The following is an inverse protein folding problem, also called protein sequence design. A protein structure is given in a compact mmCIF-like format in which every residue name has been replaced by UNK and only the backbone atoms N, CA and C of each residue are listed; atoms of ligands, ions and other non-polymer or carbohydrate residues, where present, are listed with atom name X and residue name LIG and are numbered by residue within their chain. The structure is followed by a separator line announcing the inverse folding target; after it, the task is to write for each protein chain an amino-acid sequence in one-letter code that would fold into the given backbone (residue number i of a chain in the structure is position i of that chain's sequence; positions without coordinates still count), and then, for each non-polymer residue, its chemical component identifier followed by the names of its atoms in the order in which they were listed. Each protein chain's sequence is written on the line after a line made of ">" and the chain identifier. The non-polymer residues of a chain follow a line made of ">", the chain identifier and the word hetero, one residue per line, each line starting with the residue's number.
data_IF_181440131365
#
_entry.id   IF_181440131365
#
_cell.length_a   1.000
_cell.length_b   1.000
_cell.length_c   1.000
_cell.angle_alpha   90.00
_cell.angle_beta   90.00
_cell.angle_gamma   90.00
#
_symmetry.space_group_name_H-M   'P 1'
#
loop_
_entity.id
_entity.type
_entity.pdbx_description
1 polymer ?
#
# COMPACT_ATOMS: atom_id res chain seq x y z
N UNK A 1 17.41 1.51 11.19
CA UNK A 1 16.68 1.86 9.95
C UNK A 1 16.84 0.15 9.46
N UNK A 2 17.50 -0.40 9.01
CA UNK A 2 17.54 -1.67 8.54
C UNK A 2 17.01 -3.00 8.96
N UNK A 3 16.81 -2.77 11.11
CA UNK A 3 15.93 -3.59 11.68
C UNK A 3 14.76 -3.42 11.21
N UNK A 4 14.58 -1.68 11.03
CA UNK A 4 12.51 -1.76 10.90
C UNK A 4 12.21 -2.41 8.79
N UNK A 5 13.67 -1.83 8.14
CA UNK A 5 12.97 -2.81 6.91
C UNK A 5 12.76 -4.11 7.19
N UNK A 6 13.79 -4.90 7.93
CA UNK A 6 13.45 -6.06 7.75
C UNK A 6 12.52 -6.66 8.57
N UNK A 7 11.86 -5.87 9.89
CA UNK A 7 10.86 -6.21 10.31
C UNK A 7 9.51 -5.93 9.86
N UNK A 8 9.35 -4.39 8.59
CA UNK A 8 8.17 -4.67 7.91
C UNK A 8 8.72 -5.73 6.80
N UNK A 9 9.15 -6.30 6.27
CA UNK A 9 9.68 -7.53 4.93
C UNK A 9 9.33 -8.71 5.56
N UNK A 10 9.39 -8.82 6.97
CA UNK A 10 8.72 -10.58 7.38
C UNK A 10 7.29 -9.98 8.15
N UNK A 11 6.43 -8.45 8.48
CA UNK A 11 5.44 -8.51 8.64
C UNK A 11 4.51 -8.73 7.46
N UNK A 12 4.95 -8.44 6.25
CA UNK A 12 4.27 -8.82 4.91
C UNK A 12 4.15 -10.06 4.37
N UNK A 13 5.69 -10.75 4.73
CA UNK A 13 5.89 -12.04 4.42
C UNK A 13 4.71 -13.09 5.61
N UNK A 14 4.47 -12.84 6.33
CA UNK A 14 3.44 -13.47 7.43
C UNK A 14 2.08 -13.42 7.07
N UNK A 15 2.04 -12.39 6.04
CA UNK A 15 0.44 -12.24 5.19
C UNK A 15 0.41 -13.57 4.40
N UNK A 16 0.99 -13.91 4.15
CA UNK A 16 1.12 -15.26 2.94
C UNK A 16 0.55 -16.48 3.41
N UNK A 17 0.29 -16.70 4.78
CA UNK A 17 -0.31 -17.65 5.52
C UNK A 17 -0.03 -19.00 4.87
N UNK A 18 1.28 -19.33 4.21
CA UNK A 18 1.76 -20.59 4.22
C UNK A 18 2.49 -20.94 5.63
N UNK A 19 2.14 -22.76 5.75
CA UNK A 19 3.00 -23.40 6.51
C UNK A 19 4.57 -23.16 6.65
N UNK A 20 5.13 -22.21 7.52
CA UNK A 20 6.14 -21.87 7.43
C UNK A 20 7.54 -22.51 8.01
N UNK A 21 8.37 -22.99 7.58
CA UNK A 21 9.29 -23.70 7.58
C UNK A 21 9.90 -22.90 9.26
N UNK A 22 10.54 -23.43 9.43
CA UNK A 22 11.83 -22.92 11.28
C UNK A 22 12.13 -21.71 10.84
N UNK A 23 11.64 -20.78 11.73
CA UNK A 23 12.20 -19.34 11.76
C UNK A 23 13.36 -19.40 12.17
N UNK A 24 14.30 -18.69 11.33
CA UNK A 24 15.93 -18.20 12.08
C UNK A 24 15.82 -17.39 12.81
N UNK A 25 16.20 -17.77 14.29
CA UNK A 25 16.77 -16.80 15.22
C UNK A 25 17.08 -15.56 15.08
N UNK A 26 17.15 -14.77 16.01
CA UNK A 26 17.75 -12.67 15.97
C UNK A 26 19.21 -13.18 15.64
N UNK A 27 19.41 -12.29 14.44
CA UNK A 27 20.78 -12.25 13.92
C UNK A 27 20.72 -10.66 14.18
N UNK A 28 21.75 -9.75 14.20
CA UNK A 28 22.59 -8.68 14.07
C UNK A 28 22.71 -8.38 12.13
N UNK A 29 22.28 -7.46 12.14
CA UNK A 29 22.23 -6.82 10.69
C UNK A 29 23.36 -6.19 10.50
N UNK A 30 24.74 -7.27 9.29
CA UNK A 30 25.42 -6.32 9.24
C UNK A 30 25.35 -5.00 8.07
N UNK A 31 26.11 -3.98 8.21
CA UNK A 31 25.31 -3.07 6.85
C UNK A 31 26.12 -3.22 6.07
N UNK A 32 26.82 -4.15 5.55
CA UNK A 32 27.40 -4.29 4.29
C UNK A 32 26.08 -4.56 3.34
N UNK A 33 26.30 -5.10 1.70
CA UNK A 33 25.49 -5.14 0.66
C UNK A 33 25.31 -6.41 1.11
N UNK A 34 26.25 -7.57 1.27
CA UNK A 34 25.97 -8.35 1.41
C UNK A 34 25.43 -9.19 3.13
N UNK A 35 25.85 -8.95 4.29
CA UNK A 35 24.84 -9.05 5.14
C UNK A 35 23.13 -8.46 5.04
N UNK A 36 23.36 -7.29 4.93
CA UNK A 36 21.68 -6.93 4.44
C UNK A 36 21.40 -8.16 3.54
N UNK A 37 21.75 -8.72 2.26
CA UNK A 37 20.99 -9.72 1.34
C UNK A 37 20.78 -10.78 2.25
N UNK A 38 21.92 -11.14 3.27
CA UNK A 38 21.95 -12.70 4.36
C UNK A 38 20.75 -12.45 5.51
N UNK A 39 20.45 -11.15 5.58
CA UNK A 39 19.25 -10.65 6.66
C UNK A 39 17.75 -11.22 5.42
N UNK A 40 17.88 -10.44 4.94
CA UNK A 40 16.59 -10.96 4.11
C UNK A 40 16.49 -12.34 3.72
N UNK A 41 17.84 -12.90 3.07
CA UNK A 41 17.35 -14.64 2.98
C UNK A 41 16.84 -15.39 4.01
N UNK A 42 17.57 -14.89 5.16
CA UNK A 42 17.03 -15.45 6.40
C UNK A 42 15.11 -15.03 7.10
N UNK A 43 14.23 -14.14 6.40
CA UNK A 43 12.93 -14.04 6.31
C UNK A 43 12.62 -14.64 5.27
N UNK A 44 13.65 -14.61 3.73
CA UNK A 44 12.56 -15.28 2.31
C UNK A 44 12.79 -16.94 3.17
N UNK A 45 13.50 -17.65 3.85
CA UNK A 45 13.52 -19.13 3.93
C UNK A 45 12.10 -20.05 4.35
N UNK A 46 11.21 -19.31 5.35
CA UNK A 46 10.14 -19.82 5.75
C UNK A 46 9.14 -20.00 4.42
N UNK A 47 9.32 -18.92 3.71
CA UNK A 47 8.23 -19.12 2.36
C UNK A 47 8.47 -19.27 0.91
N UNK A 48 9.64 -19.82 1.04
CA UNK A 48 10.27 -20.44 -0.23
C UNK A 48 9.68 -21.95 -0.92
N UNK A 49 9.97 -22.19 -1.79
CA UNK A 49 9.08 -23.42 -2.39
C UNK A 49 10.15 -24.35 -2.64
N UNK A 50 11.36 -24.10 -2.80
CA UNK A 50 11.97 -25.15 -2.94
C UNK A 50 13.17 -25.48 -2.19
N UNK A 51 14.07 -26.58 -2.10
CA UNK A 51 14.78 -27.00 -0.83
C UNK A 51 16.04 -26.26 -1.40
N UNK A 52 16.67 -25.08 -0.81
CA UNK A 52 16.93 -24.55 -0.80
C UNK A 52 18.64 -24.49 -0.10
N UNK A 53 19.52 -25.28 -1.35
CA UNK A 53 20.72 -25.60 -0.95
C UNK A 53 21.77 -24.46 -1.07
N UNK A 54 21.23 -23.62 -1.47
CA UNK A 54 21.70 -22.40 -2.40
C UNK A 54 22.20 -21.54 -1.56
N UNK A 55 23.12 -20.32 -1.11
CA UNK A 55 23.32 -19.10 -0.57
C UNK A 55 22.79 -17.94 -0.78
N UNK A 56 22.88 -17.42 -0.09
CA UNK A 56 21.76 -15.84 0.09
C UNK A 56 21.96 -15.28 -1.12
N UNK A 57 22.87 -14.78 -1.34
CA UNK A 57 23.36 -14.17 -3.14
C UNK A 57 23.03 -15.21 -4.21
N UNK A 58 22.83 -16.63 -4.03
CA UNK A 58 22.58 -17.39 -5.85
C UNK A 58 20.68 -17.47 -5.21
N UNK A 59 20.35 -17.93 -4.17
CA UNK A 59 18.56 -17.69 -3.99
C UNK A 59 17.78 -16.67 -4.41
N UNK A 60 19.00 -14.90 -3.99
CA UNK A 60 18.61 -13.80 -4.20
C UNK A 60 18.31 -13.45 -5.81
N UNK A 61 19.02 -14.02 -6.08
CA UNK A 61 19.71 -13.82 -7.81
C UNK A 61 18.57 -14.21 -8.57
N UNK A 62 18.19 -15.45 -7.81
CA UNK A 62 16.98 -16.57 -8.52
C UNK A 62 15.88 -15.89 -8.78
N UNK A 63 15.81 -14.97 -7.39
CA UNK A 63 14.06 -14.22 -7.38
C UNK A 63 14.60 -13.03 -8.10
N UNK A 64 15.10 -12.83 -8.84
CA UNK A 64 15.43 -11.53 -9.34
C UNK A 64 15.29 -9.98 -8.41
N UNK A 65 15.80 -10.99 -7.27
CA UNK A 65 16.22 -9.63 -6.05
C UNK A 65 17.41 -8.91 -6.43
N UNK A 66 18.47 -9.19 -6.97
CA UNK A 66 19.49 -8.56 -6.70
C UNK A 66 20.22 -8.54 -8.26
N UNK A 67 20.30 -7.60 -8.87
CA UNK A 67 21.06 -7.28 -9.65
C UNK A 67 22.62 -6.53 -9.67
N UNK A 68 23.62 -7.65 -10.41
CA UNK A 68 24.74 -6.87 -10.73
C UNK A 68 24.90 -5.81 -11.97
N UNK A 69 25.84 -4.88 -11.49
CA UNK A 69 26.59 -4.29 -12.70
C UNK A 69 26.77 -4.78 -13.78
N UNK A 70 27.14 -6.07 -14.01
CA UNK A 70 27.81 -7.29 -14.91
C UNK A 70 29.00 -7.71 -14.29
N UNK A 71 29.83 -7.56 -13.21
CA UNK A 71 30.79 -8.32 -13.44
C UNK A 71 30.70 -8.55 -11.64
N UNK A 72 30.25 -7.47 -10.47
CA UNK A 72 30.50 -7.32 -9.52
C UNK A 72 29.03 -6.81 -8.38
N UNK A 73 29.01 -7.77 -7.38
CA UNK A 73 27.76 -7.28 -6.90
C UNK A 73 27.80 -6.33 -5.38
N UNK A 74 29.39 -6.43 -5.54
CA UNK A 74 30.22 -5.26 -4.39
C UNK A 74 29.67 -5.69 -3.26
N UNK A 75 29.52 -6.97 -2.32
CA UNK A 75 29.27 -7.22 -1.04
C UNK A 75 29.45 -6.57 0.48
N UNK A 76 30.78 -6.61 -0.21
CA UNK A 76 31.50 -6.05 0.99
C UNK A 76 31.39 -4.12 1.05
N UNK A 77 30.79 -3.97 0.15
CA UNK A 77 30.37 -1.92 0.85
C UNK A 77 29.29 -2.02 1.40
N UNK A 78 29.02 -0.86 2.06
CA UNK A 78 27.91 -0.32 3.16
C UNK A 78 26.82 -0.34 1.78
N UNK A 79 25.74 -0.93 2.67
CA UNK A 79 24.14 -0.56 1.47
C UNK A 79 23.93 0.38 2.28
N UNK A 80 23.44 0.95 1.37
CA UNK A 80 22.32 2.00 1.59
C UNK A 80 20.78 1.70 1.69
N UNK A 81 20.27 2.87 2.33
CA UNK A 81 18.96 2.18 2.86
C UNK A 81 17.94 1.90 1.77
N UNK A 82 17.98 3.02 0.60
CA UNK A 82 17.15 2.79 -0.89
C UNK A 82 17.53 1.52 -1.43
N UNK A 83 18.92 0.81 -1.72
CA UNK A 83 19.06 0.03 -1.75
C UNK A 83 18.74 -1.45 -1.31
N UNK A 84 18.87 -1.77 0.23
CA UNK A 84 17.68 -2.29 1.24
C UNK A 84 16.83 -2.54 1.15
N UNK A 85 15.59 -1.05 0.85
CA UNK A 85 14.29 -1.07 0.80
C UNK A 85 14.24 -1.87 -0.71
N UNK A 86 14.99 -1.46 -2.12
CA UNK A 86 14.88 -2.22 -3.11
C UNK A 86 14.82 -3.28 -3.30
N UNK A 87 15.97 -4.14 -2.02
CA UNK A 87 16.24 -5.42 -2.54
C UNK A 87 14.61 -6.61 -1.70
N UNK A 88 14.29 -5.36 -0.49
CA UNK A 88 13.07 -6.15 0.15
C UNK A 88 11.92 -6.26 -0.44
N UNK A 89 11.63 -5.25 -1.06
CA UNK A 89 10.44 -5.12 -2.09
C UNK A 89 10.46 -5.93 -3.28
N UNK A 90 11.73 -6.31 -4.19
CA UNK A 90 11.83 -7.41 -4.72
C UNK A 90 11.79 -8.50 -4.32
N UNK A 91 11.98 -8.79 -2.96
CA UNK A 91 12.22 -9.85 -2.96
C UNK A 91 10.39 -10.74 -2.31
N UNK A 92 9.81 -9.88 -1.64
CA UNK A 92 8.81 -9.68 -0.62
C UNK A 92 7.37 -10.14 -2.14
N UNK A 93 7.75 -9.10 -3.38
CA UNK A 93 7.21 -9.23 -4.65
C UNK A 93 7.25 -10.71 -5.43
N UNK A 94 8.26 -10.84 -5.55
CA UNK A 94 8.94 -12.09 -6.11
C UNK A 94 7.90 -13.61 -5.23
N UNK A 95 8.68 -13.36 -3.86
CA UNK A 95 7.90 -14.29 -2.82
C UNK A 95 6.36 -14.73 -2.81
N UNK A 96 5.50 -14.01 -3.41
CA UNK A 96 3.97 -13.40 -3.78
C UNK A 96 3.76 -13.84 -4.95
N UNK A 97 4.27 -13.50 -5.39
CA UNK A 97 4.10 -14.38 -7.13
C UNK A 97 4.49 -15.69 -7.40
N UNK A 98 5.46 -15.81 -6.74
CA UNK A 98 5.80 -17.89 -6.29
C UNK A 98 4.31 -18.60 -5.80
N UNK A 99 3.67 -17.60 -5.03
CA UNK A 99 2.40 -18.08 -4.48
C UNK A 99 1.45 -17.68 -5.02
N UNK A 100 1.63 -17.16 -6.21
CA UNK A 100 0.52 -16.57 -6.58
C UNK A 100 -0.87 -15.73 -5.80
N UNK A 101 -0.24 -14.83 -5.06
CA UNK A 101 -1.12 -14.27 -3.52
C UNK A 101 -0.67 -12.44 -3.90
N UNK A 102 -1.35 -11.76 -3.72
CA UNK A 102 -1.91 -10.40 -3.40
C UNK A 102 -3.10 -10.41 -3.30
N UNK A 103 -3.38 -8.70 -3.33
CA UNK A 103 -4.57 -8.36 -3.55
C UNK A 103 -4.73 -8.07 -5.13
N UNK A 104 -6.15 -8.25 -5.63
CA UNK A 104 -6.78 -8.24 -7.01
C UNK A 104 -7.96 -7.33 -6.77
N UNK A 105 -8.07 -6.47 -5.48
CA UNK A 105 -9.26 -5.65 -5.61
C UNK A 105 -10.12 -6.05 -6.48
N UNK A 106 -11.70 -5.57 -6.26
CA UNK A 106 -12.60 -5.45 -7.55
C UNK A 106 -12.03 -5.20 -8.87
N UNK A 107 -11.72 -5.84 -9.32
CA UNK A 107 -10.99 -6.20 -10.93
C UNK A 107 -12.34 -6.68 -11.93
N UNK A 108 -12.41 -5.77 -13.07
CA UNK A 108 -13.43 -6.40 -13.93
C UNK A 108 -12.74 -5.86 -15.53
N UNK A 109 -13.04 -7.33 -16.57
CA UNK A 109 -12.42 -7.16 -17.43
C UNK A 109 -13.55 -6.74 -18.75
N UNK A 110 -13.53 -5.85 -19.93
CA UNK A 110 -14.83 -6.20 -20.62
C UNK A 110 -14.05 -5.72 -21.53
N UNK A 111 -14.34 -6.52 -22.45
CA UNK A 111 -13.56 -6.73 -24.29
C UNK A 111 -14.65 -6.22 -25.33
N UNK A 112 -14.88 -5.27 -26.13
CA UNK A 112 -15.19 -5.40 -27.38
C UNK A 112 -14.50 -4.17 -28.57
N UNK A 113 -15.12 -4.80 -29.76
CA UNK A 113 -14.49 -4.02 -30.88
C UNK A 113 -12.65 -4.31 -31.07
N UNK A 114 -12.30 -4.70 -30.53
CA UNK A 114 -10.51 -5.15 -30.40
C UNK A 114 -9.85 -4.57 -29.60
N UNK A 115 -10.80 -3.75 -28.30
CA UNK A 115 -10.06 -3.30 -27.38
C UNK A 115 -10.50 -3.88 -25.96
N UNK A 116 -9.78 -3.44 -25.26
CA UNK A 116 -10.04 -4.27 -23.44
C UNK A 116 -10.11 -3.40 -22.48
N UNK A 117 -10.81 -3.43 -21.87
CA UNK A 117 -11.10 -2.13 -20.82
C UNK A 117 -10.97 -3.03 -19.40
N UNK A 118 -10.14 -2.63 -18.16
CA UNK A 118 -10.11 -3.17 -17.20
C UNK A 118 -10.65 -1.70 -15.89
N UNK A 119 -11.98 -2.16 -15.17
CA UNK A 119 -12.34 -1.43 -14.12
C UNK A 119 -11.59 -2.24 -12.76
N UNK A 120 -10.99 -0.94 -11.85
CA UNK A 120 -10.19 -1.34 -11.06
C UNK A 120 -11.60 -0.26 -9.59
N UNK A 121 -11.97 -1.04 -9.06
CA UNK A 121 -12.43 -0.35 -7.44
C UNK A 121 -11.84 -0.08 -6.63
N UNK A 122 -11.99 1.54 -6.44
CA UNK A 122 -10.80 2.23 -5.42
C UNK A 122 -11.37 1.72 -4.26
N UNK A 123 -10.33 1.59 -3.42
CA UNK A 123 -10.47 1.88 -1.72
C UNK A 123 -9.73 2.75 -1.46
N UNK A 124 -10.36 3.97 -0.06
CA UNK A 124 -9.59 4.58 0.32
C UNK A 124 -8.91 4.88 1.61
N UNK A 125 -8.80 3.35 2.25
CA UNK A 125 -8.66 2.96 3.38
C UNK A 125 -8.07 1.38 3.55
N UNK A 126 -6.84 1.57 3.46
CA UNK A 126 -5.92 -0.13 3.78
C UNK A 126 -5.45 -0.04 5.37
N UNK A 127 -5.79 -1.21 5.91
CA UNK A 127 -5.20 -1.78 7.24
C UNK A 127 -4.13 -2.40 7.09
N UNK A 128 -2.92 -2.13 5.41
CA UNK A 128 -2.00 -2.72 5.59
C UNK A 128 -2.31 -4.15 4.37
N UNK A 129 -2.86 -4.30 4.04
CA UNK A 129 -3.54 -5.35 3.61
C UNK A 129 -3.27 -5.55 2.02
N UNK A 130 -3.30 -4.26 1.68
CA UNK A 130 -3.34 -4.11 0.51
C UNK A 130 -2.65 -4.51 -0.71
N UNK A 131 -1.54 -4.20 0.01
CA UNK A 131 -0.47 -4.66 -0.69
C UNK A 131 0.70 -5.66 -0.14
N UNK A 132 1.07 -6.00 -0.82
CA UNK A 132 1.34 -6.01 -2.40
C UNK A 132 0.13 -6.38 -3.40
N UNK A 133 0.20 -5.70 -4.71
CA UNK A 133 -0.86 -5.78 -5.43
C UNK A 133 -0.63 -6.95 -6.31
N UNK A 134 -1.13 -7.87 -6.47
CA UNK A 134 -1.29 -9.77 -7.35
C UNK A 134 -0.94 -8.98 -8.48
N UNK A 135 0.18 -10.15 -8.73
CA UNK A 135 0.86 -9.67 -10.47
C UNK A 135 0.10 -9.92 -11.35
N UNK A 136 -1.35 -9.87 -11.36
CA UNK A 136 -1.95 -10.04 -12.85
C UNK A 136 -2.47 -8.37 -12.85
N UNK A 137 -2.85 -7.60 -11.42
CA UNK A 137 -3.08 -6.30 -11.39
C UNK A 137 -1.48 -5.53 -11.95
N UNK A 138 -0.82 -5.81 -11.14
CA UNK A 138 0.39 -5.00 -11.78
C UNK A 138 1.00 -5.12 -12.94
N UNK A 139 0.95 -6.06 -14.15
CA UNK A 139 0.71 -6.38 -15.26
C UNK A 139 0.17 -5.68 -16.24
N UNK A 140 -1.57 -5.56 -15.59
CA UNK A 140 -2.14 -4.81 -16.47
C UNK A 140 -2.27 -3.08 -15.99
N UNK A 141 -1.63 -3.18 -14.78
CA UNK A 141 -1.60 -1.26 -14.72
C UNK A 141 -0.03 -1.24 -15.45
N UNK A 142 0.70 -1.85 -15.82
CA UNK A 142 2.34 -1.77 -16.71
C UNK A 142 1.85 -2.15 -17.91
N UNK A 143 0.94 -2.80 -18.60
CA UNK A 143 0.82 -3.07 -19.83
C UNK A 143 -0.08 -2.25 -20.22
N UNK A 144 -1.25 -1.11 -20.06
CA UNK A 144 -2.29 -0.44 -20.21
C UNK A 144 -1.43 0.69 -21.13
N UNK A 145 -2.25 1.49 -22.02
CA UNK A 145 -1.89 2.35 -23.04
C UNK A 145 -2.59 3.21 -22.27
N UNK A 146 -3.59 3.46 -21.55
CA UNK A 146 -4.23 4.43 -20.73
C UNK A 146 -4.64 4.26 -19.68
N UNK A 147 -4.40 5.28 -18.30
CA UNK A 147 -4.87 4.59 -17.04
C UNK A 147 -5.80 6.40 -16.78
N UNK A 148 -6.77 5.92 -16.39
CA UNK A 148 -7.77 7.07 -15.80
C UNK A 148 -7.75 6.68 -14.64
N UNK A 149 -8.05 8.05 -13.88
CA UNK A 149 -8.42 8.22 -12.29
C UNK A 149 -9.35 8.62 -11.80
N UNK A 150 -9.62 8.55 -10.81
CA UNK A 150 -11.03 9.49 -10.38
C UNK A 150 -10.76 10.88 -9.90
N UNK A 151 -9.39 11.19 -9.53
CA UNK A 151 -9.20 12.16 -9.27
C UNK A 151 -7.64 13.09 -9.78
N UNK A 152 -7.51 14.03 -10.11
CA UNK A 152 -6.16 14.35 -10.71
C UNK A 152 -5.53 14.94 -9.01
N UNK A 153 -4.46 14.06 -8.42
CA UNK A 153 -3.68 14.68 -7.17
C UNK A 153 -3.17 15.60 -7.44
N UNK A 154 -2.51 16.09 -8.53
CA UNK A 154 -1.80 17.13 -9.21
C UNK A 154 -1.96 18.33 -9.47
N UNK A 155 -3.43 18.37 -9.52
CA UNK A 155 -4.30 19.18 -10.04
C UNK A 155 -5.13 19.94 -8.81
N UNK A 156 -4.10 21.92 -8.67
CA UNK A 156 -4.44 22.19 -7.18
C UNK A 156 -5.90 22.82 -7.66
N UNK A 157 -6.19 23.05 -9.25
CA UNK A 157 -7.74 23.85 -9.25
C UNK A 157 -8.78 22.17 -8.96
N UNK A 158 -9.01 21.35 -9.88
CA UNK A 158 -9.72 19.76 -9.55
C UNK A 158 -9.63 19.89 -7.81
N UNK A 159 -8.41 19.93 -7.17
CA UNK A 159 -8.86 19.95 -5.42
C UNK A 159 -9.41 21.23 -5.15
N UNK A 160 -9.28 22.43 -5.52
CA UNK A 160 -9.72 23.55 -5.05
C UNK A 160 -11.39 23.35 -5.16
N UNK A 161 -11.94 22.94 -6.54
CA UNK A 161 -12.99 22.29 -7.01
C UNK A 161 -13.59 21.45 -6.20
N UNK A 162 -13.21 20.22 -5.98
CA UNK A 162 -13.59 19.65 -4.83
C UNK A 162 -13.94 20.20 -3.48
N UNK A 163 -12.98 20.65 -2.95
CA UNK A 163 -13.17 21.66 -1.95
C UNK A 163 -14.62 22.45 -1.85
N UNK A 164 -14.39 23.06 -2.82
CA UNK A 164 -15.62 23.90 -2.69
C UNK A 164 -17.50 23.42 -3.21
N UNK A 165 -16.92 22.08 -3.47
CA UNK A 165 -18.61 20.88 -3.66
C UNK A 165 -18.92 20.82 -2.10
N UNK A 166 -17.89 20.79 -1.54
CA UNK A 166 -18.35 20.23 -0.09
C UNK A 166 -18.76 20.91 0.95
N UNK A 167 -19.17 22.59 0.56
CA UNK A 167 -19.76 23.12 1.40
C UNK A 167 -20.58 24.07 0.31
N UNK A 168 -21.72 24.96 1.47
CA UNK A 168 -22.68 25.55 1.11
C UNK A 168 -22.22 26.77 0.79
N UNK A 169 -22.81 27.15 -0.47
CA UNK A 169 -22.46 28.27 -1.06
C UNK A 169 -23.52 29.87 -1.46
N UNK A 170 -24.56 28.96 -1.00
CA UNK A 170 -26.41 29.55 -1.36
C UNK A 170 -26.45 30.96 0.20
N UNK A 171 -25.21 30.56 0.57
CA UNK A 171 -25.26 31.20 2.00
C UNK A 171 -26.80 30.50 3.34
N UNK A 172 -27.14 29.26 3.21
CA UNK A 172 -27.49 27.93 3.67
C UNK A 172 -25.98 27.21 4.84
N UNK A 173 -26.49 27.10 5.65
CA UNK A 173 -25.95 26.27 6.41
C UNK A 173 -26.61 24.37 6.48
N UNK A 174 -25.74 23.13 7.11
CA UNK A 174 -25.85 22.23 7.31
C UNK A 174 -27.22 22.25 8.43
N UNK A 175 -27.31 23.54 9.27
CA UNK A 175 -28.59 23.94 10.31
C UNK A 175 -29.93 23.55 9.50
N UNK A 176 -29.86 24.21 8.34
CA UNK A 176 -31.45 23.95 7.39
C UNK A 176 -31.68 23.12 6.96
N UNK A 177 -30.52 22.01 6.60
CA UNK A 177 -30.49 20.78 5.48
C UNK A 177 -30.66 19.67 6.37
N UNK A 178 -30.50 19.53 7.66
CA UNK A 178 -30.68 17.86 8.69
C UNK A 178 -31.50 18.34 9.76
N UNK A 179 -31.86 17.53 10.39
CA UNK A 179 -32.35 17.60 11.83
C UNK A 179 -31.65 18.20 13.15
N UNK A 180 -32.31 18.94 13.98
CA UNK A 180 -31.35 20.03 14.32
C UNK A 180 -31.03 18.77 15.93
N UNK A 181 -31.57 17.77 15.59
CA UNK A 181 -30.77 16.58 17.13
C UNK A 181 -29.65 15.95 16.06
N UNK A 182 -29.73 15.39 14.82
CA UNK A 182 -28.91 15.19 14.21
C UNK A 182 -27.72 16.01 13.83
N UNK A 183 -28.34 17.91 14.05
CA UNK A 183 -26.62 18.78 13.88
C UNK A 183 -26.18 18.79 15.32
N UNK A 184 -26.85 18.46 16.40
CA UNK A 184 -26.26 18.24 17.81
C UNK A 184 -25.46 17.31 17.77
N UNK A 185 -25.54 16.53 17.43
CA UNK A 185 -24.91 14.62 17.20
C UNK A 185 -23.47 14.80 16.58
N UNK A 186 -23.76 15.41 15.41
CA UNK A 186 -22.41 15.67 14.71
C UNK A 186 -20.99 16.92 15.37
N UNK A 187 -22.03 18.05 15.66
CA UNK A 187 -20.77 18.63 16.43
C UNK A 187 -20.26 18.04 17.75
N UNK A 188 -21.37 17.11 18.42
CA UNK A 188 -20.60 16.62 19.56
C UNK A 188 -19.27 15.16 19.13
N UNK A 189 -19.42 14.79 18.27
CA UNK A 189 -19.05 14.09 17.22
C UNK A 189 -17.67 14.47 17.08
N UNK A 190 -17.56 15.66 16.16
CA UNK A 190 -16.15 16.04 15.57
C UNK A 190 -16.06 17.71 16.62
N UNK A 191 -16.29 17.94 17.35
CA UNK A 191 -15.62 19.13 17.96
C UNK A 191 -14.22 18.55 18.63
N UNK A 192 -14.15 17.46 19.50
CA UNK A 192 -13.95 16.82 20.42
C UNK A 192 -12.36 16.54 19.62
N UNK A 193 -12.35 16.38 17.99
CA UNK A 193 -11.54 15.67 17.02
C UNK A 193 -10.87 17.14 16.56
N UNK A 194 -11.42 18.04 17.18
CA UNK A 194 -10.58 19.45 16.46
C UNK A 194 -11.00 20.26 15.53
N UNK A 195 -12.48 19.48 14.68
CA UNK A 195 -13.33 20.68 14.07
C UNK A 195 -14.36 22.04 14.86
N UNK A 196 -14.24 23.04 14.46
CA UNK A 196 -15.09 23.86 15.07
C UNK A 196 -16.49 24.22 14.89
N UNK A 197 -17.38 24.30 15.25
CA UNK A 197 -18.67 23.97 15.37
C UNK A 197 -18.99 25.37 13.59
N UNK A 198 -18.62 26.30 13.83
CA UNK A 198 -18.59 27.10 12.33
C UNK A 198 -18.12 26.30 11.35
N UNK A 199 -17.42 25.66 11.22
CA UNK A 199 -16.62 24.53 10.20
C UNK A 199 -17.31 23.72 9.95
N UNK A 200 -18.00 22.40 10.79
CA UNK A 200 -19.25 21.84 10.76
C UNK A 200 -20.12 22.76 10.24
N UNK A 201 -20.58 23.49 10.49
CA UNK A 201 -21.95 23.98 9.79
C UNK A 201 -21.57 24.56 8.51
N UNK A 202 -20.77 25.10 8.14
CA UNK A 202 -20.32 24.95 6.27
C UNK A 202 -20.54 23.99 5.70
N UNK A 203 -20.56 22.82 5.88
CA UNK A 203 -20.11 21.54 5.35
C UNK A 203 -21.56 20.70 4.61
N UNK A 204 -21.52 20.62 4.03
CA UNK A 204 -22.26 19.65 3.02
C UNK A 204 -22.97 18.13 3.80
N UNK A 205 -23.95 17.49 4.11
CA UNK A 205 -24.03 16.15 4.48
C UNK A 205 -23.48 15.19 4.45
N UNK A 206 -23.21 14.98 2.64
CA UNK A 206 -22.78 14.38 2.45
C UNK A 206 -20.91 13.93 2.66
N UNK A 207 -20.18 15.29 2.81
CA UNK A 207 -19.13 15.46 2.83
C UNK A 207 -18.61 14.82 3.96
N UNK A 208 -19.65 15.48 5.24
CA UNK A 208 -19.76 15.17 6.65
C UNK A 208 -19.39 13.18 6.86
N UNK A 209 -20.45 12.60 5.72
CA UNK A 209 -20.79 11.23 6.15
C UNK A 209 -19.41 10.78 5.58
N UNK A 210 -18.73 11.38 4.78
CA UNK A 210 -17.20 10.64 3.86
C UNK A 210 -16.35 10.55 5.37
N UNK A 211 -16.36 11.75 6.17
CA UNK A 211 -15.71 12.32 7.42
C UNK A 211 -15.80 10.85 8.32
N UNK A 212 -17.09 10.71 8.48
CA UNK A 212 -17.68 9.60 9.61
C UNK A 212 -16.99 8.16 9.30
N UNK A 213 -17.40 8.17 7.87
CA UNK A 213 -16.97 7.03 7.20
C UNK A 213 -15.13 6.62 7.13
N UNK A 214 -14.34 7.32 6.98
CA UNK A 214 -12.82 7.87 7.43
C UNK A 214 -12.41 7.22 8.64
N UNK A 215 -13.09 7.92 9.62
CA UNK A 215 -12.82 7.81 11.21
C UNK A 215 -13.21 6.19 11.59
N UNK A 216 -14.43 6.10 11.36
CA UNK A 216 -14.86 4.78 11.96
C UNK A 216 -13.60 3.53 11.66
N UNK A 217 -13.04 3.72 10.18
CA UNK A 217 -11.89 2.84 10.01
C UNK A 217 -10.62 2.98 10.57
N UNK A 218 -10.34 4.22 11.07
CA UNK A 218 -9.27 4.42 12.05
C UNK A 218 -9.45 4.18 13.53
N UNK A 219 -10.73 3.39 13.97
CA UNK A 219 -10.72 2.98 15.80
C UNK A 219 -10.81 1.96 15.59
N UNK A 220 -10.79 1.13 14.80
CA UNK A 220 -10.85 -0.55 14.31
C UNK A 220 -9.24 -0.95 14.35
#
# INVERSE_FOLDING_TARGET
>A
QLDKLTGIAADKLALLNVDQRSSAGSFVIDTTRGGVLNALYMEALPYAFADIDAGPVEFLSSLGVVHGDGADLALDRPCTLLEAACFANRMILALYDQQNAGSLGLLWKAEGNGNTLYLLGSIHTDRGNLYPFHKQLRDIITSAELAAFELDFNSQEGIDEFTAMQVYSDGTTLKDHIDPELYQEVVEALTPLGTPEEQIASYKPWALANTFTALSMLDE
#
